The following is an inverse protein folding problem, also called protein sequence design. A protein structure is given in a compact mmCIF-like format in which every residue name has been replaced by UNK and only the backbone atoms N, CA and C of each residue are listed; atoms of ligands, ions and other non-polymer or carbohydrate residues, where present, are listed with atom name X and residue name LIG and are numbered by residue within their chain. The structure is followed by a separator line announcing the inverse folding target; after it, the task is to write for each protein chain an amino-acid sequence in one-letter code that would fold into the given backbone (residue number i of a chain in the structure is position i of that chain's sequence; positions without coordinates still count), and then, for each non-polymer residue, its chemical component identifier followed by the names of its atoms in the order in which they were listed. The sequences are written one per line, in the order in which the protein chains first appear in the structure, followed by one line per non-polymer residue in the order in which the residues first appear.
data_IF_526787815132
#
_entry.id   IF_526787815132
#
_cell.length_a   1.000
_cell.length_b   1.000
_cell.length_c   1.000
_cell.angle_alpha   90.00
_cell.angle_beta   90.00
_cell.angle_gamma   90.00
#
_symmetry.space_group_name_H-M   'P 1'
#
loop_
_entity.id
_entity.type
_entity.pdbx_description
1 polymer ?
#
# COMPACT_ATOMS: atom_id res chain seq x y z
N UNK A 1 -9.77 -18.00 -11.06
CA UNK A 1 -9.17 -18.95 -10.06
C UNK A 1 -10.30 -18.20 -8.98
N UNK A 2 -10.15 -19.15 -7.89
CA UNK A 2 -11.01 -19.28 -6.61
C UNK A 2 -9.63 -18.59 -5.59
N UNK A 3 -10.27 -16.73 -5.27
CA UNK A 3 -9.00 -16.11 -4.69
C UNK A 3 -9.52 -16.89 -3.06
N UNK A 4 -8.13 -16.46 -2.35
CA UNK A 4 -8.31 -17.19 -0.99
C UNK A 4 -8.76 -16.22 0.21
N UNK A 5 -9.18 -14.79 -0.50
CA UNK A 5 -9.79 -14.02 0.24
C UNK A 5 -10.50 -12.89 -0.60
N UNK A 6 -11.69 -12.74 -0.51
CA UNK A 6 -12.63 -11.54 -1.52
C UNK A 6 -12.26 -10.13 -1.34
N UNK A 7 -11.97 -9.78 -2.25
CA UNK A 7 -11.84 -8.28 -2.80
C UNK A 7 -13.80 -7.56 -2.84
N UNK A 8 -14.27 -7.03 -1.95
CA UNK A 8 -15.32 -6.90 -1.46
C UNK A 8 -15.75 -5.43 -2.90
N UNK A 9 -17.39 -5.41 -3.96
CA UNK A 9 -17.14 -4.70 -4.71
C UNK A 9 -17.14 -2.99 -4.45
N UNK A 10 -17.49 -2.90 -3.14
CA UNK A 10 -16.73 -1.08 -2.29
C UNK A 10 -15.58 -1.14 -2.46
N UNK A 11 -14.55 -1.73 -1.81
CA UNK A 11 -13.25 -1.65 -2.14
C UNK A 11 -13.07 -1.41 -3.25
N UNK A 12 -13.29 -2.43 -4.23
CA UNK A 12 -13.14 -2.22 -5.76
C UNK A 12 -13.38 -1.30 -6.11
N UNK A 13 -14.43 0.17 -5.66
CA UNK A 13 -14.86 0.98 -6.10
C UNK A 13 -13.90 2.06 -5.46
N UNK A 14 -13.76 1.53 -4.38
CA UNK A 14 -12.72 2.75 -3.33
C UNK A 14 -11.41 3.32 -3.83
N UNK A 15 -10.35 2.01 -4.46
CA UNK A 15 -9.82 1.81 -5.25
C UNK A 15 -9.09 2.31 -6.39
N UNK A 16 -10.55 2.50 -7.22
CA UNK A 16 -10.78 3.05 -8.73
C UNK A 16 -10.72 4.42 -8.08
N UNK A 17 -11.62 4.86 -7.31
CA UNK A 17 -11.90 6.41 -6.96
C UNK A 17 -10.16 7.00 -6.49
N UNK A 18 -9.51 6.30 -5.97
CA UNK A 18 -8.30 6.86 -5.59
C UNK A 18 -7.77 6.70 -6.57
N UNK A 19 -7.55 5.84 -7.14
CA UNK A 19 -6.69 5.72 -8.50
C UNK A 19 -6.51 6.77 -9.42
N UNK A 20 -8.23 8.09 -9.91
CA UNK A 20 -8.47 8.48 -10.38
C UNK A 20 -8.56 9.72 -9.73
N UNK A 21 -8.02 9.85 -8.04
CA UNK A 21 -8.35 11.10 -7.82
C UNK A 21 -7.09 11.91 -8.52
N UNK A 22 -7.47 13.71 -8.30
CA UNK A 22 -6.17 14.36 -8.92
C UNK A 22 -5.36 14.75 -7.73
N UNK A 23 -4.00 14.59 -7.80
CA UNK A 23 -2.99 14.93 -6.83
C UNK A 23 -2.11 15.98 -7.25
N UNK A 24 -1.81 16.84 -6.44
CA UNK A 24 -0.87 18.12 -7.01
C UNK A 24 -0.07 18.60 -5.78
N UNK A 25 -0.43 18.08 -4.70
CA UNK A 25 0.87 18.69 -3.28
C UNK A 25 0.38 16.79 -2.56
N UNK A 26 1.28 16.23 -1.81
CA UNK A 26 1.38 15.62 -1.00
C UNK A 26 1.04 14.46 -1.50
N UNK A 27 1.85 13.30 -0.44
CA UNK A 27 1.38 11.76 -0.80
C UNK A 27 -0.27 11.28 -0.45
N UNK A 28 -0.31 10.47 -0.93
CA UNK A 28 -2.28 9.81 -0.24
C UNK A 28 -1.73 8.69 -0.42
N UNK A 29 -2.53 8.23 0.90
CA UNK A 29 -2.41 6.39 1.34
C UNK A 29 -4.05 6.14 1.08
N UNK A 30 -4.06 5.03 0.84
CA UNK A 30 -5.08 4.04 1.17
C UNK A 30 -4.74 2.46 2.05
N UNK A 31 -4.86 2.40 3.21
CA UNK A 31 -4.46 1.37 4.04
C UNK A 31 -5.59 0.04 3.88
N UNK A 32 -5.09 -1.32 3.79
CA UNK A 32 -6.14 -2.13 3.70
C UNK A 32 -5.81 -3.49 4.14
N UNK A 33 -6.52 -3.78 4.78
CA UNK A 33 -6.25 -5.47 5.85
C UNK A 33 -6.85 -6.72 5.53
N UNK A 34 -6.74 -7.33 5.78
CA UNK A 34 -7.58 -8.75 6.02
C UNK A 34 -8.23 -8.62 6.92
N UNK A 35 -9.74 -9.30 6.42
CA UNK A 35 -10.05 -9.96 7.86
C UNK A 35 -10.14 -11.25 7.88
N UNK A 36 -9.43 -11.95 8.59
CA UNK A 36 -9.04 -13.28 8.83
C UNK A 36 -10.03 -13.83 9.39
N UNK A 37 -11.63 -13.62 9.97
CA UNK A 37 -12.77 -14.10 9.93
C UNK A 37 -13.71 -14.44 8.84
N UNK A 38 -14.05 -13.42 8.47
CA UNK A 38 -14.45 -13.35 6.73
C UNK A 38 -13.82 -13.88 5.61
N UNK A 39 -12.43 -14.11 5.78
CA UNK A 39 -11.41 -13.84 4.48
C UNK A 39 -11.84 -13.19 3.23
N UNK A 40 -12.11 -11.81 3.73
CA UNK A 40 -12.19 -10.68 2.85
C UNK A 40 -11.44 -9.33 2.84
N UNK A 41 -10.99 -8.67 2.60
CA UNK A 41 -10.16 -7.50 2.07
C UNK A 41 -11.12 -6.45 2.77
N UNK A 42 -10.63 -5.51 3.46
CA UNK A 42 -11.27 -3.91 4.28
C UNK A 42 -10.75 -3.09 4.34
N UNK A 43 -10.71 -2.21 3.73
CA UNK A 43 -10.47 -0.27 3.45
C UNK A 43 -9.96 -0.40 5.41
N UNK A 44 -9.00 0.17 5.73
CA UNK A 44 -8.93 0.49 6.61
C UNK A 44 -9.23 1.99 7.02
N UNK A 45 -8.39 2.80 6.54
CA UNK A 45 -7.99 4.47 6.41
C UNK A 45 -7.63 4.85 5.26
N UNK A 46 -7.60 6.02 4.66
CA UNK A 46 -7.63 6.82 3.72
C UNK A 46 -7.02 8.03 4.63
N UNK A 47 -5.34 8.48 4.15
CA UNK A 47 -4.92 9.57 4.17
C UNK A 47 -4.33 10.35 3.29
N UNK A 48 -4.53 11.70 3.28
CA UNK A 48 -4.17 12.96 2.11
C UNK A 48 -3.32 13.68 2.65
N UNK A 49 -2.24 14.42 2.09
CA UNK A 49 -1.13 14.87 2.21
C UNK A 49 -0.20 14.27 3.82
N UNK A 50 -0.15 13.52 3.89
CA UNK A 50 0.53 12.37 4.31
C UNK A 50 2.26 12.77 4.33
N UNK A 51 3.00 12.49 5.19
CA UNK A 51 4.77 12.10 4.59
C UNK A 51 4.94 10.87 4.77
N UNK A 52 5.89 10.68 4.83
CA UNK A 52 6.08 8.51 4.69
C UNK A 52 6.70 8.45 6.37
N UNK A 53 7.26 9.13 6.80
CA UNK A 53 7.24 8.71 8.56
C UNK A 53 6.29 8.54 8.64
N UNK A 54 5.36 9.82 8.83
CA UNK A 54 3.78 10.02 9.54
C UNK A 54 3.13 8.53 8.99
N UNK A 55 3.25 8.00 7.91
CA UNK A 55 2.57 7.13 7.61
C UNK A 55 2.86 5.39 8.16
N UNK A 56 3.84 5.61 8.14
CA UNK A 56 5.24 4.51 8.80
C UNK A 56 4.62 4.30 10.05
N UNK A 57 4.59 5.44 10.75
CA UNK A 57 4.17 5.49 12.40
C UNK A 57 2.18 5.41 12.64
N UNK A 58 1.84 5.21 11.39
CA UNK A 58 0.06 4.89 11.18
C UNK A 58 -0.39 3.58 11.47
N UNK A 59 1.03 2.99 10.35
CA UNK A 59 0.85 1.47 10.20
C UNK A 59 1.10 0.41 11.52
N UNK A 60 0.60 -0.08 11.57
CA UNK A 60 0.48 -1.40 13.16
C UNK A 60 2.14 -2.24 12.78
N UNK A 61 2.59 -2.47 14.19
CA UNK A 61 3.94 -3.13 13.99
C UNK A 61 3.66 -4.15 14.10
N UNK A 62 2.67 -5.04 14.34
CA UNK A 62 2.30 -6.63 14.58
C UNK A 62 1.16 -7.10 13.42
N UNK A 63 0.64 -6.42 12.32
CA UNK A 63 -0.41 -7.14 11.54
C UNK A 63 -0.15 -6.76 10.20
N UNK A 64 0.05 -7.37 9.00
CA UNK A 64 0.33 -6.97 7.80
C UNK A 64 -0.99 -5.87 7.16
N UNK A 65 -0.27 -4.98 5.98
CA UNK A 65 -1.20 -3.91 5.42
C UNK A 65 -1.02 -4.20 4.07
N UNK A 66 -2.05 -3.82 3.15
CA UNK A 66 -1.62 -3.63 1.54
C UNK A 66 -1.64 -2.41 1.70
N UNK A 67 -0.70 -1.11 1.27
CA UNK A 67 -1.06 0.26 1.30
C UNK A 67 -0.45 0.55 -0.36
N UNK A 68 -2.27 1.46 -1.02
CA UNK A 68 -2.00 1.83 -1.90
C UNK A 68 -1.46 3.22 -1.94
N UNK A 69 -0.18 3.47 -2.35
CA UNK A 69 0.61 4.80 -2.01
C UNK A 69 0.54 5.58 -3.38
N UNK A 70 -0.19 6.57 -3.76
CA UNK A 70 -0.07 7.93 -4.41
C UNK A 70 1.26 9.08 -4.22
N UNK A 71 2.35 8.25 -4.32
CA UNK A 71 3.66 9.66 -4.57
C UNK A 71 4.01 10.51 -4.74
N UNK A 72 4.23 11.70 -4.03
CA UNK A 72 4.53 12.83 -4.66
C UNK A 72 7.00 12.94 -4.79
N UNK A 73 6.43 12.39 -6.09
CA UNK A 73 7.88 12.07 -6.76
C UNK A 73 8.23 13.60 -7.32
N UNK A 74 9.55 14.11 -6.86
CA UNK A 74 10.17 15.18 -7.48
C UNK A 74 11.51 14.69 -7.92
N UNK A 75 11.26 14.81 -9.76
CA UNK A 75 12.19 14.21 -11.27
C UNK A 75 13.31 15.29 -11.04
N UNK A 76 14.50 15.01 -11.23
CA UNK A 76 15.85 15.95 -10.96
C UNK A 76 15.78 16.76 -12.06
N UNK A 77 14.59 16.66 -13.41
CA UNK A 77 14.39 18.06 -13.91
C UNK A 77 13.01 18.68 -14.00
N UNK A 78 13.23 18.38 -12.72
CA UNK A 78 11.73 19.69 -12.08
C UNK A 78 10.44 19.58 -12.33
N UNK A 79 10.67 18.44 -13.01
CA UNK A 79 8.77 17.56 -13.15
C UNK A 79 8.33 16.79 -11.63
N UNK A 80 7.20 17.36 -11.07
CA UNK A 80 6.49 16.55 -10.37
C UNK A 80 5.62 15.24 -10.97
N UNK A 81 5.42 14.24 -10.45
CA UNK A 81 4.89 13.21 -10.72
C UNK A 81 4.16 12.52 -9.67
N UNK A 82 2.83 11.78 -10.12
CA UNK A 82 2.44 10.93 -8.62
C UNK A 82 2.57 9.60 -9.20
N UNK A 83 3.47 8.85 -9.32
CA UNK A 83 3.22 7.32 -9.27
C UNK A 83 2.69 6.79 -8.23
N UNK A 84 1.56 5.76 -8.55
CA UNK A 84 0.77 4.80 -8.00
C UNK A 84 2.17 3.40 -7.73
N UNK A 85 2.17 3.50 -5.99
CA UNK A 85 2.66 2.16 -5.62
C UNK A 85 2.09 1.24 -4.48
N UNK A 86 2.35 0.08 -4.59
CA UNK A 86 2.02 -0.84 -3.68
C UNK A 86 3.09 -1.31 -2.43
N UNK A 87 2.57 -0.24 -0.89
CA UNK A 87 3.73 -0.99 -0.18
C UNK A 87 3.05 -2.29 0.58
N UNK A 88 3.85 -3.63 0.15
CA UNK A 88 3.60 -4.75 0.96
C UNK A 88 4.28 -4.96 2.27
N UNK A 89 3.76 -4.04 3.23
CA UNK A 89 3.53 -3.79 5.03
C UNK A 89 3.24 -5.05 4.82
N UNK A 90 4.37 -5.76 5.49
CA UNK A 90 4.38 -7.22 6.13
C UNK A 90 5.47 -7.31 7.77
N UNK A 91 5.44 -6.96 8.90
CA UNK A 91 6.35 -6.55 9.87
C UNK A 91 6.39 -8.15 10.31
N UNK A 92 7.80 -8.43 10.41
CA UNK A 92 8.11 -9.67 10.80
C UNK A 92 7.68 -10.47 12.30
N UNK A 93 6.93 -9.46 13.25
CA UNK A 93 6.25 -9.54 14.53
C UNK A 93 5.40 -9.77 14.00
N UNK A 94 3.99 -9.89 12.93
CA UNK A 94 2.95 -10.44 12.65
C UNK A 94 2.57 -11.72 12.86
N UNK A 95 1.84 -12.26 12.89
CA UNK A 95 1.08 -13.60 13.22
C UNK A 95 1.05 -14.25 11.79
N UNK A 96 1.85 -15.49 12.21
CA UNK A 96 2.03 -16.19 11.06
C UNK A 96 1.27 -16.94 9.46
N UNK A 97 -0.25 -17.10 9.85
CA UNK A 97 -1.16 -16.91 9.25
C UNK A 97 -1.96 -15.87 9.31
N UNK A 98 -1.84 -15.21 9.60
CA UNK A 98 -2.20 -13.81 9.03
C UNK A 98 -1.12 -13.04 7.74
N UNK A 99 0.54 -13.38 8.26
CA UNK A 99 1.47 -13.12 7.24
C UNK A 99 1.30 -13.86 5.75
N UNK A 100 0.91 -15.84 6.04
CA UNK A 100 0.44 -16.33 5.12
C UNK A 100 -0.75 -16.09 4.45
N UNK A 101 -2.46 -15.50 4.88
CA UNK A 101 -2.96 -15.28 3.98
C UNK A 101 -2.86 -13.66 3.75
N UNK A 102 -1.79 -12.57 3.68
CA UNK A 102 -1.54 -11.59 3.31
C UNK A 102 -0.78 -11.78 2.01
N UNK A 103 0.45 -12.92 2.22
CA UNK A 103 1.03 -13.16 0.97
C UNK A 103 -0.07 -14.13 0.05
N UNK A 104 -0.90 -14.90 0.20
CA UNK A 104 -1.76 -15.45 -1.09
C UNK A 104 -2.58 -14.41 -1.27
N UNK A 105 -3.33 -13.05 -0.64
CA UNK A 105 -3.80 -12.47 -1.43
C UNK A 105 -3.09 -10.93 -2.47
N UNK A 106 -1.61 -11.16 -2.18
CA UNK A 106 -0.90 -10.13 -2.65
C UNK A 106 -1.15 -9.38 -4.06
N UNK A 107 -1.29 -10.59 -5.17
CA UNK A 107 -1.01 -10.90 -6.63
C UNK A 107 -2.52 -10.36 -6.97
N UNK A 108 -3.72 -10.76 -6.26
CA UNK A 108 -5.12 -10.31 -6.90
C UNK A 108 -5.42 -9.05 -6.57
N UNK A 109 -5.22 -8.47 -5.10
CA UNK A 109 -4.95 -7.33 -4.38
C UNK A 109 -4.30 -6.80 -5.35
N UNK A 110 -2.68 -6.91 -5.97
CA UNK A 110 -1.75 -5.82 -7.14
C UNK A 110 -2.47 -5.62 -8.33
N UNK A 111 -3.05 -6.77 -8.62
CA UNK A 111 -3.82 -6.63 -10.24
C UNK A 111 -4.90 -5.77 -10.08
N UNK A 112 -5.99 -6.02 -8.89
CA UNK A 112 -7.31 -5.26 -8.89
C UNK A 112 -6.73 -3.43 -8.16
N UNK A 113 -5.95 -3.44 -7.59
CA UNK A 113 -5.52 -2.01 -7.56
C UNK A 113 -4.90 -1.39 -8.87
N UNK A 114 -4.70 -1.98 -9.85
CA UNK A 114 -3.93 -1.80 -11.56
C UNK A 114 -2.55 -1.26 -11.10
N UNK A 115 -2.02 -1.97 -10.23
CA UNK A 115 -0.36 -1.01 -9.61
C UNK A 115 0.67 -1.92 -10.10
N UNK A 116 1.77 -1.23 -11.19
CA UNK A 116 2.70 -1.89 -11.68
C UNK A 116 4.55 -1.97 -10.78
N UNK A 117 4.27 -1.74 -9.36
CA UNK A 117 5.43 -1.45 -8.44
C UNK A 117 4.66 -1.72 -6.91
N UNK A 118 5.78 -2.59 -6.42
CA UNK A 118 5.60 -3.28 -5.22
C UNK A 118 6.75 -2.86 -4.58
N UNK A 119 6.65 -2.38 -3.48
CA UNK A 119 7.81 -2.39 -2.30
C UNK A 119 7.35 -3.29 -0.92
N UNK A 120 8.27 -3.94 -1.19
CA UNK A 120 8.65 -4.86 0.40
C UNK A 120 8.98 -4.35 1.35
N UNK A 121 8.32 -3.94 2.29
CA UNK A 121 8.34 -3.44 4.06
C UNK A 121 8.21 -4.60 5.19
N UNK A 122 9.60 -5.26 6.04
CA UNK A 122 9.22 -6.04 6.85
C UNK A 122 9.92 -5.51 8.02
N UNK A 123 10.78 -4.41 8.09
CA UNK A 123 11.40 -4.15 8.90
C UNK A 123 10.84 -2.87 10.07
N UNK A 124 9.19 -2.94 9.80
CA UNK A 124 8.13 -1.79 10.63
C UNK A 124 8.72 -0.53 9.91
N UNK A 125 8.21 0.46 10.95
CA UNK A 125 8.81 2.08 10.20
C UNK A 125 9.79 2.10 10.42
N UNK A 126 10.56 1.85 10.66
CA UNK A 126 12.42 2.29 9.85
C UNK A 126 12.34 1.35 8.48
N UNK A 127 11.94 0.76 8.15
CA UNK A 127 11.98 0.14 6.86
C UNK A 127 11.06 0.91 5.69
N UNK A 128 10.18 2.10 6.15
CA UNK A 128 9.04 2.78 5.70
C UNK A 128 10.20 3.96 5.65
N UNK A 129 10.84 4.55 4.69
CA UNK A 129 11.49 6.26 4.62
C UNK A 129 11.20 6.58 3.07
N UNK A 130 10.93 7.92 3.36
CA UNK A 130 11.27 8.86 1.95
C UNK A 130 12.26 8.35 1.20
N UNK A 131 13.04 8.11 1.51
CA UNK A 131 14.83 7.77 0.82
C UNK A 131 15.09 6.22 -0.02
N UNK A 132 13.72 5.32 0.69
CA UNK A 132 13.78 3.91 0.67
C UNK A 132 13.10 4.18 -0.68
N UNK A 133 11.55 4.92 -0.64
CA UNK A 133 10.70 5.06 -1.33
C UNK A 133 11.31 5.64 -2.87
N UNK A 134 12.15 6.59 -2.74
CA UNK A 134 12.49 7.71 -3.66
C UNK A 134 13.71 6.57 -4.56
N UNK A 135 14.28 5.66 -3.95
CA UNK A 135 15.14 4.84 -4.32
C UNK A 135 15.01 3.47 -5.30
N UNK A 136 13.80 3.20 -4.72
CA UNK A 136 12.97 2.29 -5.75
C UNK A 136 12.61 3.19 -6.44
N UNK A 137 11.72 4.20 -6.56
CA UNK A 137 10.85 4.82 -7.59
C UNK A 137 11.66 5.20 -8.80
N UNK A 138 12.99 5.86 -8.14
CA UNK A 138 13.92 6.59 -9.23
C UNK A 138 15.20 5.46 -10.24
N UNK A 139 14.71 4.25 -9.87
CA UNK A 139 15.87 3.00 -10.37
C UNK A 139 15.32 2.65 -11.89
N UNK A 140 15.84 3.24 -12.32
CA UNK A 140 15.04 3.11 -14.00
C UNK A 140 16.35 1.60 -15.11
#
# INVERSE_FOLDING_TARGET
MASTVDIPQELKAALRKFRFARRNAGHAALVVKINKQKLLMEEVEQFDNISIEDLAEELPENAPRYVVLSYELNHADGRKSFPLVLLNWAPSSSEMSLLTLHASGLIDFQNTADVGKVIEIRDGAEGLTTDIVNARLLQT
#
